data_IF_509865265712
#
_entry.id   IF_509865265712
#
_cell.length_a   1.000
_cell.length_b   1.000
_cell.length_c   1.000
_cell.angle_alpha   90.00
_cell.angle_beta   90.00
_cell.angle_gamma   90.00
#
_symmetry.space_group_name_H-M   'P 1'
#
loop_
_entity.id
_entity.type
_entity.pdbx_description
1 polymer ?
#
# COMPACT_ATOMS: atom_id res chain seq x y z
N UNK A 1 16.64 -12.26 -25.59
CA UNK A 1 17.18 -11.24 -24.88
C UNK A 1 16.91 -9.73 -24.83
N UNK A 2 15.47 -9.53 -24.76
CA UNK A 2 14.70 -7.82 -24.57
C UNK A 2 15.58 -6.96 -23.64
N UNK A 3 15.76 -5.72 -24.44
CA UNK A 3 16.25 -5.06 -23.21
C UNK A 3 15.55 -3.99 -23.07
N UNK A 4 15.41 -2.99 -22.13
CA UNK A 4 14.53 -1.47 -21.88
C UNK A 4 15.77 -0.60 -21.16
N UNK A 5 15.38 0.22 -21.63
CA UNK A 5 15.56 1.81 -21.46
C UNK A 5 14.37 2.25 -20.48
N UNK A 6 14.81 2.67 -18.90
CA UNK A 6 14.14 3.60 -17.99
C UNK A 6 14.88 4.26 -17.82
N UNK A 7 14.06 5.58 -17.96
CA UNK A 7 14.70 7.28 -17.33
C UNK A 7 13.68 7.28 -16.36
N UNK A 8 14.92 7.53 -15.03
CA UNK A 8 14.21 8.41 -14.00
C UNK A 8 14.59 10.18 -13.46
N UNK A 9 13.11 10.66 -13.39
CA UNK A 9 13.24 12.05 -13.31
C UNK A 9 12.77 12.39 -12.17
N UNK A 10 14.10 13.25 -11.29
CA UNK A 10 13.65 13.72 -9.76
C UNK A 10 12.30 14.26 -9.69
N UNK A 11 11.70 14.31 -8.71
CA UNK A 11 10.41 14.90 -8.81
C UNK A 11 10.37 15.66 -6.91
N UNK A 12 9.56 16.82 -6.88
CA UNK A 12 9.67 17.09 -5.73
C UNK A 12 8.75 16.08 -4.61
N UNK A 13 9.59 15.72 -3.42
CA UNK A 13 9.47 14.78 -2.56
C UNK A 13 8.53 15.48 -1.17
N UNK A 14 7.21 15.00 -0.99
CA UNK A 14 6.79 15.06 0.52
C UNK A 14 7.53 14.41 1.29
N UNK A 15 8.03 15.27 2.49
CA UNK A 15 8.41 14.86 3.64
C UNK A 15 7.54 13.60 4.36
N UNK A 16 7.97 12.78 4.43
CA UNK A 16 7.20 11.57 4.83
C UNK A 16 8.01 10.05 5.43
N UNK A 17 7.87 9.36 6.94
CA UNK A 17 8.34 8.47 7.29
C UNK A 17 8.95 7.44 6.38
N UNK A 18 9.83 7.20 5.61
CA UNK A 18 9.93 6.37 4.82
C UNK A 18 10.06 4.83 5.30
N UNK A 19 10.42 4.65 6.95
CA UNK A 19 10.67 3.59 7.10
C UNK A 19 9.10 2.79 7.30
N UNK A 20 8.43 4.12 8.21
CA UNK A 20 6.84 3.43 8.20
C UNK A 20 6.08 3.30 6.62
N UNK A 21 6.28 3.85 5.53
CA UNK A 21 5.64 3.71 4.53
C UNK A 21 6.32 2.50 3.78
N UNK A 22 7.56 2.26 3.96
CA UNK A 22 7.80 0.98 3.32
C UNK A 22 7.22 -0.02 4.44
N UNK A 23 7.42 -0.18 5.21
CA UNK A 23 6.58 -1.19 6.98
C UNK A 23 5.53 -1.13 5.79
N UNK A 24 4.33 -0.58 5.56
CA UNK A 24 2.94 -0.64 4.84
C UNK A 24 3.01 -1.23 3.49
N UNK A 25 4.05 -1.41 3.08
CA UNK A 25 4.33 -1.61 1.75
C UNK A 25 4.45 -3.02 1.72
N UNK A 26 5.75 -3.42 2.38
CA UNK A 26 6.24 -4.88 2.33
C UNK A 26 5.09 -5.53 3.06
N UNK A 27 4.45 -5.49 4.30
CA UNK A 27 3.09 -5.89 4.60
C UNK A 27 2.24 -6.30 3.36
N UNK A 28 1.63 -5.39 2.52
CA UNK A 28 0.98 -5.28 1.86
C UNK A 28 0.82 -6.10 1.20
N UNK A 29 2.38 -6.88 0.34
CA UNK A 29 2.60 -7.57 -0.72
C UNK A 29 3.52 -8.65 0.58
N UNK A 30 3.17 -9.22 1.35
CA UNK A 30 3.70 -10.32 2.44
C UNK A 30 2.78 -11.89 1.63
N UNK A 31 2.19 -11.65 0.81
CA UNK A 31 1.11 -12.95 0.06
C UNK A 31 0.37 -12.40 -1.00
N UNK A 32 0.63 -12.29 -2.26
CA UNK A 32 0.42 -11.22 -3.26
C UNK A 32 -0.82 -12.27 -3.89
N UNK A 33 -1.43 -13.07 -3.66
CA UNK A 33 -3.33 -13.94 -3.97
C UNK A 33 -3.95 -13.16 -2.69
N UNK A 34 -3.74 -12.58 -2.01
CA UNK A 34 -4.40 -12.61 -0.43
C UNK A 34 -4.86 -11.06 -0.78
N UNK A 35 -6.15 -10.58 -0.37
CA UNK A 35 -6.18 -9.37 -0.19
C UNK A 35 -5.94 -8.29 0.93
N UNK A 36 -5.66 -7.02 0.56
CA UNK A 36 -4.71 -6.16 1.28
C UNK A 36 -4.96 -6.05 2.69
N UNK A 37 -5.92 -5.72 2.91
CA UNK A 37 -6.41 -6.14 4.14
C UNK A 37 -5.62 -7.21 5.14
N UNK A 38 -5.92 -8.25 4.74
CA UNK A 38 -5.71 -9.60 5.37
C UNK A 38 -4.03 -9.52 5.47
N UNK A 39 -3.58 -8.99 4.46
CA UNK A 39 -1.97 -9.30 4.50
C UNK A 39 -1.47 -7.65 5.54
N UNK A 40 -2.10 -6.78 5.60
CA UNK A 40 -1.94 -5.18 6.22
C UNK A 40 -1.68 -5.76 7.84
N UNK A 41 -3.39 -6.45 8.35
CA UNK A 41 -3.25 -7.40 9.44
C UNK A 41 -2.15 -8.13 9.92
N UNK A 42 -1.46 -8.94 8.36
CA UNK A 42 -0.79 -10.23 9.08
C UNK A 42 0.61 -10.00 9.33
N UNK A 43 0.59 -8.49 9.11
CA UNK A 43 2.17 -7.81 9.05
C UNK A 43 2.00 -6.99 9.93
N UNK A 44 1.05 -7.13 11.06
CA UNK A 44 0.67 -5.82 12.24
C UNK A 44 0.84 -4.47 11.96
N UNK A 45 0.28 -4.02 10.70
CA UNK A 45 0.36 -2.40 10.60
C UNK A 45 -1.26 -2.35 11.08
N UNK A 46 -2.42 -2.99 11.03
CA UNK A 46 -3.25 -2.51 11.63
C UNK A 46 -4.44 -3.60 11.94
N UNK A 47 -5.43 -3.57 12.85
CA UNK A 47 -5.89 -4.66 12.95
C UNK A 47 -7.25 -4.28 12.45
N UNK A 48 -8.05 -5.30 11.62
CA UNK A 48 -8.74 -5.76 10.46
C UNK A 48 -10.35 -4.98 10.44
N UNK A 49 -10.73 -4.48 12.02
CA UNK A 49 -11.81 -3.35 12.64
C UNK A 49 -11.65 -2.36 11.79
N UNK A 50 -10.22 -2.05 11.91
CA UNK A 50 -9.94 -0.45 11.86
C UNK A 50 -9.46 -0.10 10.49
N UNK A 51 -9.14 -1.50 9.94
CA UNK A 51 -8.62 -1.59 8.57
C UNK A 51 -10.05 -1.27 7.19
N UNK A 52 -11.05 -2.10 8.13
CA UNK A 52 -12.46 -2.31 7.30
C UNK A 52 -13.01 -0.66 7.22
N UNK A 53 -13.19 -0.11 8.32
CA UNK A 53 -13.12 1.79 8.28
C UNK A 53 -12.83 2.31 7.44
N UNK A 54 -11.32 2.22 7.71
CA UNK A 54 -10.28 2.86 7.07
C UNK A 54 -10.44 2.74 5.26
N UNK A 55 -10.70 1.36 4.73
CA UNK A 55 -11.13 0.96 3.16
C UNK A 55 -12.27 1.75 2.74
N UNK A 56 -13.10 1.15 3.66
CA UNK A 56 -14.68 1.83 3.24
C UNK A 56 -14.37 3.52 3.49
N UNK A 57 -13.75 4.14 3.89
CA UNK A 57 -13.64 5.50 4.18
C UNK A 57 -12.67 5.99 3.26
N UNK A 58 -11.69 4.82 2.25
CA UNK A 58 -11.29 5.62 1.00
C UNK A 58 -11.51 5.05 -0.24
N UNK A 59 -12.95 4.50 0.05
CA UNK A 59 -13.71 3.61 -1.40
C UNK A 59 -12.90 2.64 -1.76
N UNK A 60 -11.90 1.99 -0.94
CA UNK A 60 -11.42 0.66 -1.48
C UNK A 60 -12.67 -0.66 -0.92
N UNK A 61 -12.65 -1.37 -2.32
CA UNK A 61 -12.96 -2.87 -1.74
C UNK A 61 -12.22 -3.88 -1.02
N UNK A 62 -13.03 -4.50 0.33
CA UNK A 62 -12.44 -5.26 0.97
C UNK A 62 -11.78 -6.05 0.25
N UNK A 63 -11.75 -7.00 -0.64
CA UNK A 63 -11.09 -7.40 -1.55
C UNK A 63 -10.03 -7.25 -2.38
N UNK A 64 -9.56 -5.94 -2.34
CA UNK A 64 -8.78 -5.12 -3.04
C UNK A 64 -7.43 -6.08 -2.88
N UNK A 65 -6.42 -6.41 -4.13
CA UNK A 65 -4.99 -7.20 -3.45
C UNK A 65 -4.10 -5.68 -3.88
N UNK A 66 -2.64 -5.49 -3.21
CA UNK A 66 -1.89 -4.54 -3.22
C UNK A 66 -1.63 -4.58 -4.58
N UNK A 67 -1.21 -5.78 -5.68
CA UNK A 67 -0.89 -4.95 -6.95
C UNK A 67 -2.08 -4.18 -7.85
N UNK A 68 -3.17 -4.14 -7.45
CA UNK A 68 -4.20 -3.10 -7.87
C UNK A 68 -4.08 -1.56 -7.40
N UNK A 69 -3.68 -1.37 -6.50
CA UNK A 69 -3.79 0.26 -5.85
C UNK A 69 -2.23 0.51 -6.72
N UNK A 70 -2.81 1.78 -7.37
CA UNK A 70 -1.87 3.09 -7.79
C UNK A 70 -0.95 3.51 -6.73
N UNK A 71 0.20 4.27 -6.81
CA UNK A 71 1.10 4.57 -5.41
C UNK A 71 0.38 6.14 -5.06
N UNK A 72 -0.86 6.26 -5.52
CA UNK A 72 -1.63 7.21 -5.06
C UNK A 72 -2.56 6.78 -4.05
N UNK A 73 -3.00 5.71 -4.07
CA UNK A 73 -3.55 4.94 -3.28
C UNK A 73 -2.82 4.51 -2.16
N UNK A 74 -1.77 3.99 -2.23
CA UNK A 74 -0.80 3.66 -0.99
C UNK A 74 -0.59 4.97 -0.09
N UNK A 75 0.07 6.41 -0.94
CA UNK A 75 0.19 7.84 -0.51
C UNK A 75 -1.54 7.43 1.00
N UNK A 76 -2.37 7.38 0.42
CA UNK A 76 -4.00 7.38 0.92
C UNK A 76 -4.32 6.59 2.14
N UNK A 77 -3.87 5.37 1.89
CA UNK A 77 -3.63 4.15 2.99
C UNK A 77 -2.11 4.82 4.01
N UNK A 78 -1.15 5.46 3.69
CA UNK A 78 0.00 6.07 4.67
C UNK A 78 -0.79 7.29 5.68
N UNK A 79 -1.32 7.93 5.03
CA UNK A 79 -1.75 9.18 5.68
C UNK A 79 -2.83 9.04 6.18
N UNK A 80 -3.61 7.64 5.88
CA UNK A 80 -5.12 7.78 6.60
C UNK A 80 -5.16 6.32 7.67
N UNK A 81 -3.56 5.85 7.96
CA UNK A 81 -3.22 4.48 9.46
C UNK A 81 -2.05 5.72 10.05
#
# INVERSE_FOLDING_TARGET
MESAILRLILFEREKIDEDKFFKILRAGFLSPRKYLLNNLEKGGVIKKEEGEKIFNQLGFSPKIRAQELSVEDWRKIYFTI
#
